data_IF_905138983551
#
_entry.id   IF_905138983551
#
_cell.length_a   1.000
_cell.length_b   1.000
_cell.length_c   1.000
_cell.angle_alpha   90.00
_cell.angle_beta   90.00
_cell.angle_gamma   90.00
#
_symmetry.space_group_name_H-M   'P 1'
#
loop_
_entity.id
_entity.type
_entity.pdbx_description
1 polymer ?
#
# COMPACT_ATOMS: atom_id res chain seq x y z
N UNK A 1 -10.04 -7.21 2.06
CA UNK A 1 -9.66 -7.58 2.68
C UNK A 1 -8.13 -9.06 2.08
N UNK A 2 -9.19 -10.06 1.47
CA UNK A 2 -8.48 -11.00 0.28
C UNK A 2 -6.97 -10.54 0.17
N UNK A 3 -6.80 -9.24 -0.61
CA UNK A 3 -5.82 -8.80 -1.29
C UNK A 3 -4.67 -8.45 0.20
N UNK A 4 -4.90 -7.76 1.01
CA UNK A 4 -3.96 -7.68 2.51
C UNK A 4 -3.43 -8.95 2.91
N UNK A 5 -4.19 -9.91 3.02
CA UNK A 5 -4.17 -11.79 3.57
C UNK A 5 -2.96 -11.84 2.29
N UNK A 6 -3.23 -12.07 0.82
CA UNK A 6 -2.66 -12.59 -0.21
C UNK A 6 -0.99 -11.71 -0.12
N UNK A 7 -0.94 -10.46 0.02
CA UNK A 7 0.49 -9.77 0.20
C UNK A 7 1.00 -10.15 1.08
N UNK A 8 0.18 -9.73 2.06
CA UNK A 8 1.34 -10.79 3.53
C UNK A 8 1.32 -12.18 3.79
N UNK A 9 0.68 -13.05 2.81
CA UNK A 9 1.27 -14.42 2.44
C UNK A 9 2.39 -14.83 2.08
N UNK A 10 2.54 -14.09 0.59
CA UNK A 10 3.93 -14.13 -0.02
C UNK A 10 4.60 -13.18 0.57
N UNK A 11 4.96 -12.38 0.85
CA UNK A 11 6.02 -11.23 1.68
C UNK A 11 6.67 -12.68 2.65
N UNK A 12 5.16 -12.65 3.71
CA UNK A 12 5.71 -13.97 4.82
C UNK A 12 6.62 -15.81 4.23
N UNK A 13 5.91 -16.15 3.59
CA UNK A 13 6.00 -17.29 2.82
C UNK A 13 7.14 -17.26 1.64
N UNK A 14 7.33 -16.68 1.20
CA UNK A 14 8.66 -15.91 -0.48
C UNK A 14 9.94 -15.44 0.73
N UNK A 15 9.53 -14.58 1.64
CA UNK A 15 10.50 -13.53 2.03
C UNK A 15 10.95 -13.30 3.39
N UNK A 16 10.20 -14.66 4.22
CA UNK A 16 10.51 -15.05 5.27
C UNK A 16 9.94 -13.31 6.44
N UNK A 17 9.60 -12.21 5.77
CA UNK A 17 9.08 -11.08 6.51
C UNK A 17 8.14 -11.38 7.09
N UNK A 18 8.29 -10.78 8.99
CA UNK A 18 7.78 -11.50 9.82
C UNK A 18 6.28 -10.67 9.72
N UNK A 19 5.23 -11.05 10.36
CA UNK A 19 3.71 -10.37 9.70
C UNK A 19 4.12 -9.72 11.28
N UNK A 20 3.77 -8.26 11.12
CA UNK A 20 3.19 -7.35 12.36
C UNK A 20 2.10 -7.63 13.26
N UNK A 21 2.27 -8.33 14.83
CA UNK A 21 1.23 -9.03 15.33
C UNK A 21 0.54 -7.71 15.51
N UNK A 22 -0.92 -7.91 15.66
CA UNK A 22 -1.61 -6.66 15.90
C UNK A 22 -1.90 -5.33 14.91
N UNK A 23 -1.59 -5.90 13.65
CA UNK A 23 -1.57 -4.46 12.93
C UNK A 23 -2.48 -3.85 12.12
N UNK A 24 -2.96 -2.60 12.47
CA UNK A 24 -4.73 -2.34 11.91
C UNK A 24 -4.22 -1.43 11.35
N UNK A 25 -4.56 -1.56 9.62
CA UNK A 25 -4.78 -0.42 9.02
C UNK A 25 -5.92 0.56 8.47
N UNK A 26 -5.52 1.53 8.75
CA UNK A 26 -6.72 2.68 8.05
C UNK A 26 -7.21 2.69 6.43
N UNK A 27 -7.73 2.60 5.66
CA UNK A 27 -7.68 2.36 4.34
C UNK A 27 -8.62 3.49 4.10
N UNK A 28 -8.42 4.54 3.11
CA UNK A 28 -9.55 5.79 3.16
C UNK A 28 -9.66 6.07 1.62
N UNK A 29 -10.40 5.89 0.77
CA UNK A 29 -10.36 6.21 -0.63
C UNK A 29 -10.95 7.41 -1.25
N UNK A 30 -10.02 8.44 -1.97
CA UNK A 30 -10.72 9.97 -1.75
C UNK A 30 -10.46 10.02 -3.33
N UNK A 31 -11.93 10.39 -3.80
CA UNK A 31 -12.72 10.25 -4.81
C UNK A 31 -11.91 11.81 -5.66
N UNK A 32 -11.84 12.77 -4.81
CA UNK A 32 -11.91 13.97 -5.01
C UNK A 32 -10.10 14.08 -5.72
N UNK A 33 -9.25 14.16 -6.59
CA UNK A 33 -7.95 14.83 -6.58
C UNK A 33 -7.59 16.17 -5.78
N UNK A 34 -8.45 17.03 -5.59
CA UNK A 34 -8.31 18.26 -4.70
C UNK A 34 -8.35 17.73 -3.24
N UNK A 35 -9.61 17.01 -2.78
CA UNK A 35 -9.72 16.41 -1.70
C UNK A 35 -8.05 16.04 -0.96
N UNK A 36 -7.69 15.03 -2.08
CA UNK A 36 -6.69 13.99 -1.70
C UNK A 36 -5.54 15.17 -1.62
N UNK A 37 -5.03 15.91 -2.41
CA UNK A 37 -3.79 16.54 -2.35
C UNK A 37 -4.20 17.38 -0.84
N UNK A 38 -5.17 18.26 -0.47
CA UNK A 38 -5.29 18.38 0.60
C UNK A 38 -4.86 17.71 2.38
N UNK A 39 -5.66 16.69 2.20
CA UNK A 39 -5.67 15.19 3.31
C UNK A 39 -3.84 15.28 3.18
N UNK A 40 -3.25 14.91 2.23
CA UNK A 40 -1.68 14.23 1.82
C UNK A 40 -0.75 15.32 2.18
N UNK A 41 -1.31 16.47 2.13
CA UNK A 41 -0.29 18.22 2.56
C UNK A 41 0.85 18.15 2.08
N UNK A 42 1.65 17.44 1.30
CA UNK A 42 2.66 16.59 1.32
C UNK A 42 2.78 16.96 -0.58
N UNK A 43 3.28 18.11 -1.38
CA UNK A 43 3.11 18.27 -2.99
C UNK A 43 3.64 17.55 -3.87
N UNK A 44 4.83 16.53 -3.52
CA UNK A 44 5.49 15.48 -3.95
C UNK A 44 4.65 14.18 -3.95
N UNK A 45 3.83 14.16 -3.12
CA UNK A 45 3.09 12.54 -2.42
C UNK A 45 1.34 13.19 -2.83
N UNK A 46 1.29 14.08 -3.12
CA UNK A 46 -0.02 14.86 -3.74
C UNK A 46 -0.46 14.64 -5.25
N UNK A 47 0.53 14.40 -6.39
CA UNK A 47 0.79 14.10 -7.47
C UNK A 47 0.21 12.24 -7.36
N UNK A 48 1.11 11.51 -6.41
CA UNK A 48 0.85 10.28 -6.67
C UNK A 48 -0.66 9.80 -6.50
N UNK A 49 -0.50 7.90 -6.73
CA UNK A 49 -2.06 7.63 -6.80
C UNK A 49 -2.60 7.29 -5.46
N UNK A 50 -1.53 6.68 -4.16
CA UNK A 50 -1.38 6.48 -3.00
C UNK A 50 -0.38 7.07 -2.17
N UNK A 51 -0.54 6.91 -0.59
CA UNK A 51 0.32 7.24 -0.01
C UNK A 51 0.03 6.61 1.44
N UNK A 52 0.95 5.97 1.62
CA UNK A 52 1.03 5.66 3.27
C UNK A 52 1.42 6.32 4.51
N UNK A 53 0.66 6.87 5.50
CA UNK A 53 1.08 7.56 6.73
C UNK A 53 1.43 7.04 8.26
N UNK A 54 3.02 6.73 7.87
CA UNK A 54 3.26 5.66 9.04
C UNK A 54 2.96 6.41 10.54
N UNK A 55 2.29 7.39 10.61
CA UNK A 55 2.46 8.15 11.84
C UNK A 55 0.91 8.00 12.75
N UNK A 56 0.03 7.90 11.40
CA UNK A 56 -1.23 7.18 12.09
C UNK A 56 -2.05 6.06 11.15
N UNK A 57 -0.91 5.04 10.84
CA UNK A 57 -1.23 3.67 10.02
C UNK A 57 -2.24 3.99 9.34
N UNK A 58 -2.40 4.85 8.08
CA UNK A 58 -3.50 5.32 6.98
C UNK A 58 -2.93 5.41 6.01
N UNK A 59 -3.57 4.68 4.78
CA UNK A 59 -3.21 4.50 3.68
C UNK A 59 -4.45 5.09 2.51
N UNK A 60 -4.05 6.36 2.10
CA UNK A 60 -5.05 7.23 1.15
C UNK A 60 -4.74 6.73 -0.33
N UNK A 61 -5.65 6.15 -0.79
CA UNK A 61 -5.62 6.44 -2.38
C UNK A 61 -6.71 7.00 -3.19
N UNK A 62 -5.73 7.38 -4.06
CA UNK A 62 -7.14 8.38 -4.94
C UNK A 62 -7.37 7.48 -5.46
N UNK A 63 -8.98 7.44 -5.70
CA UNK A 63 -9.55 6.65 -6.84
C UNK A 63 -9.39 7.22 -7.79
N UNK A 64 -8.74 5.70 -8.81
CA UNK A 64 -8.98 6.17 -10.19
C UNK A 64 -10.42 5.34 -10.96
N UNK A 65 -10.13 6.03 -12.41
CA UNK A 65 -11.57 5.75 -12.97
C UNK A 65 -12.01 4.16 -13.61
N UNK A 66 -11.01 3.34 -13.01
CA UNK A 66 -11.50 1.71 -12.69
C UNK A 66 -11.01 1.60 -11.02
N UNK A 67 -11.86 0.35 -10.73
CA UNK A 67 -12.00 -0.05 -9.41
C UNK A 67 -10.30 -0.80 -9.25
N UNK A 68 -10.24 -1.27 -10.22
CA UNK A 68 -8.82 -2.77 -10.18
C UNK A 68 -7.74 -1.97 -10.07
N UNK A 69 -7.90 -0.65 -10.99
CA UNK A 69 -6.87 0.74 -10.60
C UNK A 69 -6.74 0.94 -9.30
N UNK A 70 -7.49 1.04 -8.64
CA UNK A 70 -7.58 1.58 -7.40
C UNK A 70 -7.06 0.68 -6.28
N UNK A 71 -7.22 -0.94 -6.57
CA UNK A 71 -6.94 -1.52 -6.00
C UNK A 71 -5.75 -2.20 -5.58
N UNK A 72 -4.98 -1.99 -7.16
CA UNK A 72 -3.62 -2.19 -7.51
C UNK A 72 -2.89 -1.23 -7.01
N UNK A 73 -2.83 0.39 -6.09
CA UNK A 73 -2.59 1.41 -5.51
C UNK A 73 -2.76 0.84 -4.11
N UNK A 74 -3.90 0.39 -3.75
CA UNK A 74 -3.90 0.11 -2.07
C UNK A 74 -2.87 -1.27 -2.19
N UNK A 75 -2.76 -2.16 -3.40
CA UNK A 75 -1.68 -2.81 -3.06
C UNK A 75 -0.24 -2.66 -2.57
N UNK A 76 -0.19 -1.87 -3.70
CA UNK A 76 1.39 -1.18 -3.66
C UNK A 76 1.42 -0.83 -1.98
N UNK A 77 0.41 0.36 -1.96
CA UNK A 77 0.42 0.86 -0.25
C UNK A 77 0.26 0.09 0.78
N UNK A 78 0.53 -1.17 0.65
CA UNK A 78 -0.04 -1.98 2.09
C UNK A 78 1.42 -2.86 2.01
N UNK A 79 2.29 -3.14 0.87
CA UNK A 79 3.29 -3.04 1.15
C UNK A 79 4.50 -2.00 1.67
N UNK A 80 4.51 -1.34 1.38
CA UNK A 80 4.95 -0.32 2.05
C UNK A 80 4.78 -0.03 3.47
N UNK A 81 3.61 -0.51 4.02
CA UNK A 81 3.22 -0.34 5.41
C UNK A 81 3.76 -1.88 5.87
N UNK A 82 3.89 -2.68 5.48
CA UNK A 82 4.15 -4.41 5.80
C UNK A 82 5.58 -4.18 6.01
N UNK A 83 6.13 -3.40 5.03
CA UNK A 83 7.60 -3.72 4.82
C UNK A 83 8.07 -2.44 6.23
N UNK A 84 8.02 -1.58 6.47
CA UNK A 84 8.21 -0.29 7.37
C UNK A 84 7.94 -1.12 8.91
N UNK A 85 6.86 -1.61 8.98
CA UNK A 85 6.34 -1.89 10.15
C UNK A 85 7.24 -3.64 10.68
N UNK A 86 7.67 -4.08 9.57
CA UNK A 86 8.14 -5.47 9.62
C UNK A 86 9.53 -5.14 10.25
N UNK A 87 10.45 -4.64 9.17
CA UNK A 87 11.57 -3.88 8.74
C UNK A 87 12.16 -2.61 9.07
N UNK A 88 11.34 -1.90 8.84
CA UNK A 88 11.92 -0.43 9.10
C UNK A 88 12.06 -0.03 7.88
N UNK A 89 13.35 1.12 7.84
CA UNK A 89 13.52 1.53 6.47
C UNK A 89 14.19 0.76 5.39
N UNK A 90 13.81 0.45 4.03
CA UNK A 90 14.50 -0.14 3.01
C UNK A 90 15.18 0.98 2.29
N UNK A 91 16.34 0.20 1.65
CA UNK A 91 16.81 1.04 0.50
C UNK A 91 15.04 1.60 -0.68
N UNK A 92 15.60 2.84 -0.76
CA UNK A 92 13.96 3.25 -1.80
C UNK A 92 14.08 2.16 -3.20
N UNK A 93 14.87 1.81 -3.50
CA UNK A 93 14.73 1.06 -4.86
C UNK A 93 14.20 -0.21 -4.70
N UNK A 94 14.49 -0.88 -3.61
CA UNK A 94 13.91 -2.46 -3.01
C UNK A 94 12.82 -1.95 -2.45
N UNK A 95 11.81 -1.56 -1.76
CA UNK A 95 10.82 -1.11 -0.84
C UNK A 95 10.02 -0.42 -2.30
N UNK A 96 10.20 0.31 -3.55
CA UNK A 96 9.31 0.79 -4.19
C UNK A 96 9.39 -0.68 -5.39
N UNK A 97 11.05 -1.56 -6.00
CA UNK A 97 10.08 -2.77 -6.18
C UNK A 97 9.41 -3.94 -5.65
N UNK A 98 9.65 -3.88 -4.91
CA UNK A 98 8.58 -4.83 -3.83
C UNK A 98 7.29 -4.16 -3.73
N UNK A 99 6.61 -3.42 -3.44
CA UNK A 99 5.26 -2.87 -3.72
C UNK A 99 5.33 -2.61 -5.63
N UNK A 100 5.61 -2.45 -6.53
CA UNK A 100 5.32 -2.37 -7.90
C UNK A 100 4.75 -3.52 -8.52
N UNK A 101 5.87 -5.02 -7.63
CA UNK A 101 5.93 -6.35 -7.59
C UNK A 101 3.93 -6.61 -7.52
N UNK A 102 3.89 -6.44 -6.30
CA UNK A 102 2.21 -6.59 -5.23
C UNK A 102 1.80 -6.10 -6.38
N UNK A 103 1.41 -4.45 -6.74
CA UNK A 103 0.76 -3.96 -7.13
C UNK A 103 -0.12 -4.18 -8.40
N UNK A 104 0.94 -5.27 -9.12
CA UNK A 104 0.37 -6.15 -10.02
C UNK A 104 0.08 -7.65 -9.55
N UNK A 105 0.00 -8.24 -8.54
CA UNK A 105 -0.02 -9.16 -8.35
C UNK A 105 -1.92 -9.47 -8.24
N UNK A 106 -2.30 -10.62 -8.88
CA UNK A 106 -3.72 -10.94 -8.86
C UNK A 106 -3.62 -11.89 -8.08
N UNK A 107 -4.36 -12.08 -7.13
CA UNK A 107 -4.73 -13.38 -6.45
C UNK A 107 -5.88 -14.14 -7.58
N UNK A 108 -5.04 -15.16 -8.20
CA UNK A 108 -5.90 -16.11 -9.24
C UNK A 108 -6.41 -17.33 -7.85
N UNK A 109 -7.70 -16.78 -8.59
CA UNK A 109 -8.59 -17.82 -8.24
C UNK A 109 -8.61 -18.78 -8.09
N UNK A 110 -8.95 -19.87 -7.00
CA UNK A 110 -9.31 -20.94 -7.06
C UNK A 110 -10.67 -21.05 -7.32
#
# INVERSE_FOLDING_TARGET
>A
MADVLAVARVLHDTLGVAMPQGMVLHIVFVRSPTAYAQLIGVPELAASAGAYNTGTRTIHVRMQDVDEASFAVLRHEIVHAIVHEAIGNLPVAINEGLAEYFGRYRVGGM
#
